data_IF_954812899219
#
_entry.id   IF_954812899219
#
_cell.length_a   1.000
_cell.length_b   1.000
_cell.length_c   1.000
_cell.angle_alpha   90.00
_cell.angle_beta   90.00
_cell.angle_gamma   90.00
#
_symmetry.space_group_name_H-M   'P 1'
#
loop_
_entity.id
_entity.type
_entity.pdbx_description
1 polymer ?
#
# COMPACT_ATOMS: atom_id res chain seq x y z
N UNK A 1 1.80 -27.64 7.10
CA UNK A 1 1.72 -26.06 6.65
C UNK A 1 0.47 -25.32 6.62
N UNK A 2 -0.37 -26.55 6.15
CA UNK A 2 -1.56 -25.10 6.26
C UNK A 2 -2.54 -24.91 6.64
N UNK A 3 -2.38 -25.21 7.92
CA UNK A 3 -3.04 -24.56 9.14
C UNK A 3 -2.26 -23.43 9.93
N UNK A 4 -1.15 -23.12 9.90
CA UNK A 4 -0.34 -21.80 9.79
C UNK A 4 -0.81 -20.84 9.34
N UNK A 5 -1.13 -20.79 8.28
CA UNK A 5 -1.67 -20.12 7.31
C UNK A 5 -2.83 -18.71 7.46
N UNK A 6 -3.93 -19.53 8.16
CA UNK A 6 -5.03 -19.39 8.22
C UNK A 6 -4.62 -18.63 9.97
N UNK A 7 -4.05 -18.95 10.69
CA UNK A 7 -3.51 -17.94 11.90
C UNK A 7 -3.08 -16.58 11.99
N UNK A 8 -2.01 -16.53 10.86
CA UNK A 8 -1.77 -14.98 10.28
C UNK A 8 -2.43 -14.29 10.17
N UNK A 9 -3.85 -14.73 8.69
CA UNK A 9 -4.66 -14.01 8.76
C UNK A 9 -5.75 -13.16 9.89
N UNK A 10 -6.51 -14.26 10.74
CA UNK A 10 -7.02 -13.77 11.76
C UNK A 10 -6.05 -13.14 12.74
N UNK A 11 -4.70 -13.17 12.90
CA UNK A 11 -4.24 -12.32 13.53
C UNK A 11 -3.86 -10.73 13.42
N UNK A 12 -3.66 -10.84 11.93
CA UNK A 12 -3.59 -9.27 11.12
C UNK A 12 -4.92 -8.79 11.13
N UNK A 13 -6.04 -9.30 10.74
CA UNK A 13 -7.82 -8.59 10.94
C UNK A 13 -7.78 -8.28 12.68
N UNK A 14 -6.94 -8.63 13.65
CA UNK A 14 -7.62 -8.83 14.85
C UNK A 14 -6.35 -7.47 15.42
N UNK A 15 -5.04 -6.89 15.25
CA UNK A 15 -4.60 -6.07 15.32
C UNK A 15 -5.14 -4.97 14.47
N UNK A 16 -6.22 -5.11 13.81
CA UNK A 16 -7.22 -3.98 12.92
C UNK A 16 -7.71 -3.33 14.65
N UNK A 17 -8.06 -3.84 15.00
CA UNK A 17 -9.38 -3.74 16.27
C UNK A 17 -8.45 -2.90 17.51
N UNK A 18 -7.27 -3.28 17.70
CA UNK A 18 -6.83 -2.48 19.48
C UNK A 18 -6.39 -1.64 19.40
N UNK A 19 -6.85 -0.19 18.68
CA UNK A 19 -6.73 1.16 19.46
C UNK A 19 -8.48 2.06 19.25
N UNK A 20 -8.91 1.64 20.57
CA UNK A 20 -9.72 2.20 21.15
C UNK A 20 -9.80 3.68 22.10
N UNK A 21 -10.20 4.58 20.71
CA UNK A 21 -10.47 6.16 21.14
C UNK A 21 -10.74 6.79 19.21
N UNK A 22 -9.84 6.94 18.62
CA UNK A 22 -9.73 7.78 17.53
C UNK A 22 -10.93 6.77 16.48
N UNK A 23 -11.57 7.58 16.07
CA UNK A 23 -12.83 7.65 14.78
C UNK A 23 -11.83 6.87 13.61
N UNK A 24 -12.40 5.95 13.73
CA UNK A 24 -11.95 5.30 12.41
C UNK A 24 -12.69 5.57 11.22
N UNK A 25 -11.84 5.78 9.89
CA UNK A 25 -12.49 6.35 8.75
C UNK A 25 -12.42 4.98 8.25
N UNK A 26 -13.62 4.48 6.84
CA UNK A 26 -12.83 3.67 5.62
C UNK A 26 -13.33 4.77 4.76
N UNK A 27 -11.91 3.81 3.19
CA UNK A 27 -11.84 4.78 2.24
C UNK A 27 -11.80 3.51 1.02
N UNK A 28 -12.24 3.56 -0.06
CA UNK A 28 -11.87 3.13 -1.26
C UNK A 28 -10.94 4.12 -2.72
N UNK A 29 -10.48 3.67 -2.99
CA UNK A 29 -9.42 4.45 -3.94
C UNK A 29 -9.32 4.27 -5.21
N UNK A 30 -8.47 4.88 -5.95
CA UNK A 30 -8.21 4.39 -7.12
C UNK A 30 -6.90 4.93 -7.47
N UNK A 31 -5.75 4.05 -7.90
CA UNK A 31 -4.78 4.60 -8.46
C UNK A 31 -4.13 4.28 -9.89
N UNK A 32 -2.99 5.13 -9.90
CA UNK A 32 -2.61 4.49 -10.58
C UNK A 32 -0.53 4.77 -10.87
N UNK A 33 0.70 3.88 -11.20
CA UNK A 33 1.41 4.05 -10.76
C UNK A 33 2.24 3.62 -12.23
N UNK A 34 3.77 4.04 -11.95
CA UNK A 34 4.87 3.64 -12.57
C UNK A 34 5.34 3.02 -11.64
N UNK A 35 5.69 0.94 -12.66
CA UNK A 35 6.55 0.53 -11.79
C UNK A 35 7.73 0.23 -12.99
N UNK A 36 8.64 0.27 -11.51
CA UNK A 36 9.87 -0.17 -12.18
C UNK A 36 10.54 -1.77 -11.63
N UNK A 37 10.21 -2.83 -12.55
CA UNK A 37 10.67 -4.31 -12.22
C UNK A 37 12.01 -4.03 -13.38
N UNK A 38 13.04 -5.06 -12.07
CA UNK A 38 14.31 -5.24 -13.05
C UNK A 38 14.64 -4.76 -14.47
N UNK A 39 14.46 -3.65 -14.26
CA UNK A 39 14.97 -2.06 -15.17
C UNK A 39 14.17 -1.92 -16.35
N UNK A 40 13.00 -2.43 -16.27
CA UNK A 40 11.40 -2.78 -16.95
C UNK A 40 10.52 -1.37 -16.41
N UNK A 41 10.26 -0.23 -16.76
CA UNK A 41 9.00 0.56 -16.53
C UNK A 41 7.68 0.32 -17.04
N UNK A 42 6.82 0.27 -16.61
CA UNK A 42 5.19 -0.73 -16.31
C UNK A 42 4.77 0.83 -15.76
N UNK A 43 3.38 0.65 -16.56
CA UNK A 43 2.24 1.66 -16.28
C UNK A 43 1.45 0.49 -15.62
N UNK A 44 0.56 1.31 -14.14
CA UNK A 44 -0.18 0.40 -13.57
C UNK A 44 -1.44 1.30 -13.37
N UNK A 45 -2.65 0.24 -12.97
CA UNK A 45 -3.74 1.27 -12.57
C UNK A 45 -4.14 0.02 -11.35
N UNK A 46 -4.70 0.75 -10.52
CA UNK A 46 -5.66 -0.27 -9.65
C UNK A 46 -6.25 0.26 -8.94
N UNK A 47 -6.63 -0.34 -7.28
CA UNK A 47 -7.70 -0.04 -7.29
C UNK A 47 -7.07 -0.26 -5.28
N UNK A 48 -7.54 0.61 -4.10
CA UNK A 48 -7.54 0.60 -3.09
C UNK A 48 -8.62 0.78 -2.20
N UNK A 49 -8.47 -0.40 -1.14
CA UNK A 49 -9.50 -0.13 0.18
C UNK A 49 -8.90 -0.12 0.93
N UNK A 50 -8.86 0.12 2.09
CA UNK A 50 -8.49 0.19 3.55
C UNK A 50 -9.59 1.54 4.80
N UNK A 51 -8.53 1.29 6.00
CA UNK A 51 -9.34 1.80 6.90
C UNK A 51 -8.08 2.32 7.93
N UNK A 52 -8.41 3.83 8.47
CA UNK A 52 -7.44 4.72 9.03
C UNK A 52 -7.88 5.04 10.04
N UNK A 53 -7.56 6.13 10.95
CA UNK A 53 -7.61 6.41 12.61
C UNK A 53 -6.53 7.98 11.93
N UNK A 54 -6.65 8.47 13.27
CA UNK A 54 -5.48 9.43 13.52
C UNK A 54 -4.40 9.47 13.26
N UNK A 55 -3.53 8.54 13.21
CA UNK A 55 -2.48 7.96 13.44
C UNK A 55 -1.82 6.62 12.42
N UNK A 56 -2.77 5.53 11.94
CA UNK A 56 -2.59 4.50 11.39
C UNK A 56 -3.29 4.23 9.91
N UNK A 57 -2.71 4.32 9.40
CA UNK A 57 -3.74 3.40 8.08
C UNK A 57 -3.30 1.93 7.68
N UNK A 58 -4.67 1.19 7.83
CA UNK A 58 -3.95 -0.33 6.53
C UNK A 58 -5.01 -0.52 5.57
N UNK A 59 -4.30 -0.88 4.62
CA UNK A 59 -4.61 -1.01 3.15
C UNK A 59 -4.88 -1.83 2.49
N UNK A 60 -5.76 -2.53 1.91
CA UNK A 60 -5.46 -3.53 0.51
C UNK A 60 -5.39 -2.80 -0.51
N UNK A 61 -4.22 -3.19 -1.57
CA UNK A 61 -3.85 -2.30 -2.78
C UNK A 61 -4.14 -3.61 -4.09
N UNK A 62 -5.05 -3.52 -5.15
CA UNK A 62 -4.48 -4.57 -5.76
C UNK A 62 -4.04 -3.49 -7.35
N UNK A 63 -3.05 -3.85 -7.69
CA UNK A 63 -2.44 -3.04 -8.89
C UNK A 63 -2.23 -4.13 -10.05
N UNK A 64 -2.35 -3.52 -11.57
CA UNK A 64 -2.51 -4.14 -12.88
C UNK A 64 -2.08 -3.16 -13.86
N UNK A 65 -0.76 -4.53 -14.49
CA UNK A 65 -0.26 -4.03 -16.03
C UNK A 65 -0.88 -4.57 -17.10
N UNK A 66 -0.25 -4.90 -17.65
CA UNK A 66 -0.35 -5.83 -18.92
C UNK A 66 1.03 -6.79 -18.52
N UNK A 67 1.75 -6.51 -17.42
CA UNK A 67 3.16 -7.48 -17.47
C UNK A 67 3.01 -8.04 -15.98
N UNK A 68 2.34 -7.41 -15.28
CA UNK A 68 2.11 -7.93 -14.24
C UNK A 68 0.66 -7.64 -13.22
N UNK A 69 0.55 -8.27 -12.29
CA UNK A 69 -0.33 -7.96 -11.30
C UNK A 69 -0.55 -8.30 -9.50
N UNK A 70 -0.61 -7.51 -8.84
CA UNK A 70 -0.03 -7.33 -7.44
C UNK A 70 -1.44 -7.25 -6.41
N UNK A 71 -1.06 -8.05 -5.35
CA UNK A 71 -2.16 -7.61 -3.97
C UNK A 71 -1.27 -7.46 -3.12
N UNK A 72 -1.58 -6.42 -2.64
CA UNK A 72 -0.54 -5.84 -1.60
C UNK A 72 -1.01 -5.60 -0.48
N UNK A 73 -0.99 -5.80 1.03
CA UNK A 73 -1.68 -5.09 1.93
C UNK A 73 -0.31 -3.93 2.62
N UNK A 74 -0.51 -2.79 3.09
CA UNK A 74 0.14 -2.00 3.44
C UNK A 74 -0.04 -1.60 4.81
N UNK A 75 0.56 -1.33 5.80
CA UNK A 75 0.32 -0.41 6.75
C UNK A 75 1.54 0.80 7.22
N UNK A 76 0.91 1.72 7.16
CA UNK A 76 1.43 3.33 7.52
C UNK A 76 1.12 3.49 8.48
N UNK A 77 2.18 4.86 8.96
CA UNK A 77 1.92 5.75 10.01
C UNK A 77 2.19 7.07 9.82
N UNK A 78 1.30 8.36 10.40
CA UNK A 78 1.84 9.04 9.75
C UNK A 78 2.57 9.95 10.44
N UNK A 79 4.06 10.49 10.06
CA UNK A 79 4.70 10.99 10.62
C UNK A 79 4.83 12.52 10.68
N UNK A 80 5.69 13.18 11.22
CA UNK A 80 5.70 14.65 11.29
C UNK A 80 4.17 14.91 12.32
N UNK A 81 3.03 14.38 12.58
CA UNK A 81 1.94 14.66 12.89
C UNK A 81 1.88 16.42 13.13
N UNK A 82 2.20 16.38 14.29
CA UNK A 82 2.10 18.01 15.18
C UNK A 82 2.66 18.88 13.80
N UNK A 83 3.92 18.82 13.17
CA UNK A 83 4.37 19.42 12.40
C UNK A 83 3.89 20.25 11.50
N UNK A 84 2.88 18.97 10.54
CA UNK A 84 1.65 18.93 9.70
C UNK A 84 0.22 19.14 10.35
N UNK A 85 0.04 19.13 11.75
CA UNK A 85 -1.53 19.21 12.37
C UNK A 85 -2.33 20.08 11.78
N UNK A 86 -2.26 21.39 11.90
CA UNK A 86 -2.78 22.36 10.47
C UNK A 86 -3.19 22.75 9.27
N UNK A 87 -2.01 21.68 8.30
CA UNK A 87 -1.50 21.85 6.93
C UNK A 87 -2.46 20.47 6.14
N UNK A 88 -3.16 20.69 5.08
CA UNK A 88 -3.29 19.95 4.20
C UNK A 88 -2.68 18.42 4.12
N UNK A 89 -1.46 18.93 3.98
CA UNK A 89 -0.39 17.85 3.62
C UNK A 89 0.18 17.11 4.78
N UNK A 90 -0.06 15.50 4.66
CA UNK A 90 0.04 14.93 5.28
C UNK A 90 1.07 13.37 5.06
N UNK A 91 2.13 13.79 5.80
CA UNK A 91 3.41 12.43 5.37
C UNK A 91 3.19 11.44 5.90
N UNK A 92 3.45 10.58 5.38
CA UNK A 92 3.36 9.00 6.14
C UNK A 92 4.27 7.45 5.81
N UNK A 93 4.93 7.14 6.55
CA UNK A 93 5.81 5.68 5.81
C UNK A 93 5.33 4.76 6.60
N UNK A 94 5.54 3.90 6.20
CA UNK A 94 4.66 2.35 6.41
C UNK A 94 5.83 1.29 5.75
N UNK A 95 4.84 -0.14 5.92
CA UNK A 95 5.12 -1.58 5.30
C UNK A 95 4.54 -2.05 4.45
N UNK A 96 4.97 -3.02 3.40
CA UNK A 96 4.27 -3.30 2.62
C UNK A 96 4.53 -4.87 2.38
N UNK A 97 3.30 -5.62 2.20
CA UNK A 97 3.63 -6.76 1.87
C UNK A 97 2.55 -7.56 1.37
N UNK A 98 2.90 -8.80 0.30
CA UNK A 98 1.67 -9.11 -0.65
C UNK A 98 2.54 -10.40 -1.54
N UNK A 99 2.10 -10.45 -2.41
CA UNK A 99 2.03 -11.58 -3.61
C UNK A 99 1.78 -10.30 -4.84
N UNK A 100 2.74 -10.91 -5.88
CA UNK A 100 2.30 -10.30 -7.59
C UNK A 100 3.16 -11.15 -8.38
N UNK A 101 1.89 -11.64 -9.43
CA UNK A 101 2.35 -12.45 -10.34
C UNK A 101 2.92 -11.57 -11.34
N UNK A 102 4.24 -11.90 -12.20
CA UNK A 102 4.68 -11.60 -13.16
C UNK A 102 4.47 -12.20 -14.41
N UNK A 103 4.79 -11.63 -15.90
CA UNK A 103 4.64 -11.95 -17.09
C UNK A 103 5.61 -11.47 -18.04
N UNK A 104 6.64 -11.23 -16.83
CA UNK A 104 7.92 -10.47 -17.53
C UNK A 104 8.68 -11.46 -17.72
N UNK A 105 9.60 -12.08 -18.50
CA UNK A 105 10.99 -12.72 -18.92
C UNK A 105 11.81 -12.31 -17.26
N UNK A 106 12.16 -13.35 -16.86
CA UNK A 106 13.05 -13.46 -16.01
C UNK A 106 13.03 -13.15 -14.74
N UNK A 107 11.42 -12.75 -14.74
CA UNK A 107 11.36 -12.13 -13.47
C UNK A 107 9.87 -13.09 -12.66
N UNK A 108 10.04 -13.95 -11.48
CA UNK A 108 9.66 -14.79 -11.19
C UNK A 108 8.61 -13.99 -10.02
N UNK A 109 6.86 -14.84 -10.43
CA UNK A 109 5.74 -14.62 -9.81
C UNK A 109 6.68 -14.97 -7.63
N UNK A 110 5.82 -13.82 -6.86
CA UNK A 110 6.21 -14.73 -5.70
C UNK A 110 5.82 -13.85 -4.66
N UNK A 111 5.96 -13.76 -3.37
CA UNK A 111 5.73 -13.11 -2.42
C UNK A 111 6.47 -12.11 -2.53
N UNK A 112 6.16 -10.40 -2.02
CA UNK A 112 6.47 -9.27 -1.78
C UNK A 112 6.95 -8.55 -0.62
N UNK A 113 7.91 -8.14 0.11
CA UNK A 113 7.61 -7.38 1.27
C UNK A 113 8.54 -6.08 0.76
N UNK A 114 8.63 -5.11 1.77
CA UNK A 114 9.21 -4.06 2.40
C UNK A 114 8.81 -2.69 2.44
N UNK A 115 8.64 -1.38 2.15
CA UNK A 115 8.20 -0.43 2.99
C UNK A 115 8.08 0.46 1.53
N UNK A 116 6.67 1.74 2.55
CA UNK A 116 6.59 2.66 1.38
C UNK A 116 6.72 3.88 2.51
N UNK A 117 7.02 5.12 1.43
CA UNK A 117 6.38 6.77 2.21
C UNK A 117 6.08 7.45 1.47
N UNK A 118 5.16 8.32 1.67
CA UNK A 118 4.45 9.07 0.61
C UNK A 118 3.70 10.54 1.91
N UNK A 119 3.00 11.38 0.99
CA UNK A 119 2.64 12.69 1.10
C UNK A 119 0.50 12.57 1.05
N UNK A 120 -0.14 12.67 1.74
CA UNK A 120 -1.26 13.24 1.51
C UNK A 120 -2.04 14.36 1.35
N UNK A 121 -2.98 14.79 0.26
CA UNK A 121 -3.30 15.90 0.34
C UNK A 121 -4.74 16.09 0.57
N UNK A 122 -5.08 16.50 1.63
CA UNK A 122 -6.55 16.47 1.93
C UNK A 122 -7.13 17.24 1.68
N UNK A 123 -8.04 17.23 0.73
CA UNK A 123 -9.10 18.63 0.44
C UNK A 123 -10.03 18.97 1.33
N UNK A 124 -10.88 17.86 1.71
CA UNK A 124 -11.58 17.82 2.99
C UNK A 124 -11.81 16.85 3.42
N UNK A 125 -12.62 16.21 4.66
CA UNK A 125 -13.45 14.97 5.29
C UNK A 125 -13.59 13.62 4.62
N UNK A 126 -13.90 13.89 3.04
CA UNK A 126 -14.25 12.96 2.13
C UNK A 126 -13.23 12.43 0.87
N UNK A 127 -12.07 13.42 0.24
CA UNK A 127 -11.78 13.08 -0.87
C UNK A 127 -9.81 13.55 -0.36
N UNK A 128 -9.10 12.84 -0.76
CA UNK A 128 -7.46 13.15 -0.40
C UNK A 128 -6.96 12.54 -1.80
N UNK A 129 -5.58 13.10 -1.93
CA UNK A 129 -4.76 12.44 -3.16
C UNK A 129 -3.60 12.13 -2.31
N UNK A 130 -3.05 10.96 -2.81
CA UNK A 130 -2.06 10.22 -2.16
C UNK A 130 -0.58 10.03 -3.44
N UNK A 131 0.43 11.15 -2.60
CA UNK A 131 1.93 10.67 -3.95
C UNK A 131 2.55 9.74 -3.23
N UNK A 132 2.87 8.57 -3.29
CA UNK A 132 3.76 7.30 -2.97
C UNK A 132 4.74 6.82 -3.45
N UNK A 133 5.37 6.70 -2.64
CA UNK A 133 6.92 5.44 -3.00
C UNK A 133 6.76 4.70 -2.45
N UNK A 134 6.76 3.37 -2.86
CA UNK A 134 6.64 1.95 -2.75
C UNK A 134 8.29 1.18 -2.81
N UNK A 135 8.93 0.65 -2.34
CA UNK A 135 9.61 -0.27 -2.69
C UNK A 135 9.51 -1.66 -2.23
N UNK A 136 9.72 -2.65 -2.76
CA UNK A 136 9.17 -4.22 -2.78
C UNK A 136 10.29 -4.77 -3.21
N UNK A 137 10.60 -6.17 -2.56
CA UNK A 137 11.57 -7.07 -2.72
C UNK A 137 10.91 -8.46 -2.74
N UNK A 138 11.04 -9.61 -3.98
CA UNK A 138 10.55 -10.33 -3.91
C UNK A 138 11.42 -11.31 -3.62
N UNK A 139 10.46 -12.78 -3.08
CA UNK A 139 11.38 -14.03 -2.36
C UNK A 139 11.82 -15.03 -3.69
N UNK A 140 11.82 -15.08 -4.41
CA UNK A 140 12.13 -15.52 -5.44
C UNK A 140 13.25 -15.73 -5.83
N UNK A 141 13.85 -16.75 -6.54
CA UNK A 141 15.66 -17.02 -6.71
C UNK A 141 16.25 -15.81 -7.29
N UNK A 142 15.19 -15.22 -8.07
CA UNK A 142 16.14 -13.91 -8.63
C UNK A 142 15.37 -12.89 -7.86
N UNK A 143 16.01 -12.14 -6.91
CA UNK A 143 15.54 -11.48 -6.45
C UNK A 143 15.25 -9.98 -6.81
N UNK A 144 14.20 -9.72 -7.99
CA UNK A 144 13.77 -8.36 -8.47
C UNK A 144 13.54 -7.21 -7.81
N UNK A 145 13.84 -6.25 -7.37
CA UNK A 145 13.39 -5.19 -7.25
C UNK A 145 12.42 -4.11 -7.56
N UNK A 146 10.85 -4.17 -7.42
CA UNK A 146 9.87 -3.44 -7.47
C UNK A 146 9.69 -2.09 -6.98
N UNK A 147 10.00 -1.21 -7.61
CA UNK A 147 10.07 0.31 -7.15
C UNK A 147 8.25 0.77 -7.72
N UNK A 148 7.58 1.54 -7.19
CA UNK A 148 6.43 2.36 -7.51
C UNK A 148 6.48 3.35 -7.11
N UNK A 149 6.35 4.46 -8.42
CA UNK A 149 5.91 6.03 -8.00
C UNK A 149 4.55 5.96 -8.17
N UNK A 150 3.38 5.93 -6.96
CA UNK A 150 2.34 5.70 -6.64
C UNK A 150 1.12 7.05 -7.21
N UNK A 151 0.60 7.36 -7.84
CA UNK A 151 -0.54 8.39 -7.64
C UNK A 151 -2.12 7.89 -6.86
N UNK A 152 -2.52 8.38 -5.90
CA UNK A 152 -4.06 7.63 -5.52
C UNK A 152 -5.01 9.03 -5.48
N UNK A 153 -6.16 8.67 -5.26
CA UNK A 153 -7.37 9.29 -5.19
C UNK A 153 -8.15 8.61 -3.88
N UNK A 154 -8.38 9.22 -2.96
CA UNK A 154 -9.24 8.05 -2.10
C UNK A 154 -10.88 9.15 -1.78
N UNK A 155 -11.50 8.32 -1.89
CA UNK A 155 -13.23 8.23 -1.22
C UNK A 155 -13.17 7.84 0.50
N UNK A 156 -13.55 8.94 0.85
CA UNK A 156 -13.62 8.53 2.61
C UNK A 156 -15.50 8.29 3.17
N UNK A 157 -15.71 7.87 3.90
CA UNK A 157 -16.94 7.68 4.09
C UNK A 157 -17.62 6.75 5.57
#
# INVERSE_FOLDING_TARGET
>A
MKRFFKIYFIIIALMSGSYANDKLYQFMGINSSIDMIDGKTNLSLGAKYGQQNGLWRTSLNLNASADYQAFIVQSDRAIFKEAFKTYQLKPYMGFAFGYMGSRLEGVESGLVYGGNFGVNYVFNDRYDIDFGYRYLVTNGKNSAGLNNLILSLHYFY
#
